data_IF_157972446942
#
_entry.id   IF_157972446942
#
_cell.length_a   1.000
_cell.length_b   1.000
_cell.length_c   1.000
_cell.angle_alpha   90.00
_cell.angle_beta   90.00
_cell.angle_gamma   90.00
#
_symmetry.space_group_name_H-M   'P 1'
#
loop_
_entity.id
_entity.type
_entity.pdbx_description
1 polymer ?
#
# COMPACT_ATOMS: atom_id res chain seq x y z
N UNK A 1 -0.98 25.87 -18.21
CA UNK A 1 -1.31 26.51 -19.33
C UNK A 1 -2.31 25.30 -19.61
N UNK A 2 -3.63 25.54 -19.72
CA UNK A 2 -4.93 24.18 -19.81
C UNK A 2 -4.34 24.08 -21.11
N UNK A 3 -4.45 22.83 -21.98
CA UNK A 3 -4.76 22.41 -23.46
C UNK A 3 -5.79 21.42 -23.37
N UNK A 4 -6.25 21.17 -24.34
CA UNK A 4 -7.20 19.94 -25.15
C UNK A 4 -6.04 19.34 -26.30
N UNK A 5 -6.22 17.94 -25.65
CA UNK A 5 -5.53 17.32 -27.06
C UNK A 5 -6.07 16.08 -26.80
N UNK A 6 -6.03 14.77 -28.44
CA UNK A 6 -7.00 14.37 -28.48
C UNK A 6 -6.48 13.13 -27.70
N UNK A 7 -7.03 11.84 -26.86
CA UNK A 7 -6.85 10.75 -26.15
C UNK A 7 -5.89 9.83 -27.00
N UNK A 8 -5.05 9.43 -26.51
CA UNK A 8 -3.84 8.56 -26.99
C UNK A 8 -3.74 6.90 -25.89
N UNK A 9 -3.78 6.24 -26.41
CA UNK A 9 -3.98 4.89 -25.36
C UNK A 9 -2.15 4.53 -24.74
N UNK A 10 -2.17 5.02 -23.53
CA UNK A 10 -0.97 4.95 -23.01
C UNK A 10 -0.63 3.78 -22.23
N UNK A 11 0.49 2.94 -22.31
CA UNK A 11 0.15 1.90 -21.43
C UNK A 11 0.17 2.58 -19.71
N UNK A 12 -0.50 2.70 -18.72
CA UNK A 12 -0.37 2.93 -17.39
C UNK A 12 0.44 2.06 -16.65
N UNK A 13 0.91 2.76 -15.38
CA UNK A 13 2.14 1.66 -14.60
C UNK A 13 0.64 1.39 -13.70
N UNK A 14 0.57 0.04 -12.88
CA UNK A 14 -0.09 -0.33 -12.33
C UNK A 14 0.04 0.12 -11.05
N UNK A 15 -0.93 0.37 -10.05
CA UNK A 15 -0.85 0.25 -8.92
C UNK A 15 -1.30 -0.31 -8.27
N UNK A 16 -0.63 -1.28 -7.52
CA UNK A 16 -1.24 -2.38 -7.02
C UNK A 16 -1.45 -2.53 -5.46
N UNK A 17 -2.40 -3.01 -4.96
CA UNK A 17 -2.43 -3.46 -3.22
C UNK A 17 -2.86 -4.69 -3.16
N UNK A 18 -1.48 -5.52 -2.33
CA UNK A 18 -2.23 -6.54 -1.78
C UNK A 18 -2.22 -6.46 -0.09
N UNK A 19 -3.37 -7.23 0.16
CA UNK A 19 -4.01 -6.94 1.53
C UNK A 19 -3.83 -8.32 2.02
N UNK A 20 -3.60 -8.17 3.35
CA UNK A 20 -4.16 -9.32 4.09
C UNK A 20 -3.58 -9.91 5.60
N UNK A 21 -3.86 -10.70 6.11
CA UNK A 21 -3.43 -10.55 7.78
C UNK A 21 -1.55 -11.00 7.55
N UNK A 22 -1.17 -10.96 8.72
CA UNK A 22 0.17 -11.51 8.96
C UNK A 22 0.70 -12.84 8.35
N UNK A 23 1.47 -13.49 7.63
CA UNK A 23 1.40 -14.85 7.03
C UNK A 23 0.79 -15.00 5.93
N UNK A 24 -0.15 -14.28 5.48
CA UNK A 24 -1.07 -14.80 4.61
C UNK A 24 0.23 -14.72 3.13
N UNK A 25 1.28 -14.47 3.26
CA UNK A 25 2.21 -14.27 1.71
C UNK A 25 2.39 -13.07 0.75
N UNK A 26 1.88 -11.70 1.35
CA UNK A 26 1.87 -10.58 0.48
C UNK A 26 3.61 -10.27 0.04
N UNK A 27 4.42 -10.30 0.98
CA UNK A 27 5.38 -10.02 0.22
C UNK A 27 6.27 -11.02 -0.53
N UNK A 28 5.71 -12.16 -0.62
CA UNK A 28 6.70 -13.44 -1.56
C UNK A 28 5.48 -12.66 -2.73
N UNK A 29 4.05 -13.07 -2.41
CA UNK A 29 3.14 -12.58 -3.72
C UNK A 29 4.13 -11.45 -4.52
N UNK A 30 4.36 -10.33 -3.99
CA UNK A 30 4.41 -8.74 -4.32
C UNK A 30 5.94 -9.45 -4.84
N UNK A 31 6.70 -9.94 -4.55
CA UNK A 31 8.12 -10.44 -5.32
C UNK A 31 7.67 -10.60 -6.22
N UNK A 32 7.11 -12.02 -6.62
CA UNK A 32 7.02 -12.74 -7.67
C UNK A 32 6.27 -11.67 -8.91
N UNK A 33 5.31 -11.21 -8.45
CA UNK A 33 4.81 -10.11 -9.48
C UNK A 33 5.69 -9.49 -9.60
N UNK A 34 6.33 -8.39 -8.82
CA UNK A 34 6.99 -7.07 -9.46
C UNK A 34 8.42 -8.24 -10.16
N UNK A 35 8.43 -9.59 -10.27
CA UNK A 35 9.85 -10.03 -11.16
C UNK A 35 8.51 -10.78 -12.38
N UNK A 36 7.58 -10.76 -12.75
CA UNK A 36 6.92 -11.14 -13.61
C UNK A 36 6.31 -9.84 -14.15
N UNK A 37 6.50 -8.61 -13.92
CA UNK A 37 6.51 -7.27 -14.50
C UNK A 37 8.15 -6.97 -16.03
N UNK A 38 8.99 -7.21 -14.95
CA UNK A 38 9.90 -6.64 -15.39
C UNK A 38 11.33 -7.61 -15.53
N UNK A 39 10.67 -9.37 -15.40
CA UNK A 39 11.95 -10.44 -15.75
C UNK A 39 13.48 -9.81 -15.38
N UNK A 40 13.34 -8.98 -14.05
CA UNK A 40 14.78 -8.31 -14.46
C UNK A 40 14.92 -8.37 -12.76
N UNK A 41 15.54 -9.04 -11.73
CA UNK A 41 15.48 -8.70 -10.16
C UNK A 41 16.16 -7.18 -10.00
N UNK A 42 17.20 -7.00 -10.70
CA UNK A 42 18.04 -5.64 -10.44
C UNK A 42 17.05 -4.36 -10.84
N UNK A 43 15.72 -4.17 -10.93
CA UNK A 43 14.99 -3.50 -11.68
C UNK A 43 13.86 -3.72 -10.70
N UNK A 44 14.09 -4.15 -9.57
CA UNK A 44 13.07 -4.42 -8.29
C UNK A 44 13.74 -3.50 -7.23
N UNK A 45 12.67 -2.75 -6.59
CA UNK A 45 13.06 -2.62 -4.86
C UNK A 45 11.99 -2.70 -3.94
N UNK A 46 12.37 -3.07 -3.10
CA UNK A 46 11.34 -2.83 -1.73
C UNK A 46 11.92 -2.02 -0.70
N UNK A 47 10.80 -1.22 -0.76
CA UNK A 47 10.61 -0.15 1.07
C UNK A 47 10.13 -1.18 2.05
N UNK A 48 11.43 -1.29 2.48
CA UNK A 48 10.90 -2.33 3.74
C UNK A 48 10.60 -1.34 4.93
N UNK A 49 9.59 -1.81 5.62
CA UNK A 49 8.84 -1.21 6.84
C UNK A 49 9.04 -2.59 8.28
N UNK A 50 8.99 -3.40 7.67
CA UNK A 50 8.69 -4.66 8.11
C UNK A 50 10.16 -5.37 8.86
N UNK A 51 11.26 -4.29 9.01
CA UNK A 51 11.96 -4.96 10.27
C UNK A 51 13.14 -5.58 9.52
N UNK A 52 13.68 -5.51 8.35
CA UNK A 52 14.60 -6.74 7.51
C UNK A 52 13.39 -7.62 6.71
N UNK A 53 12.00 -7.81 6.71
CA UNK A 53 11.76 -9.32 6.40
C UNK A 53 11.70 -9.09 4.97
N UNK A 54 11.93 -8.71 4.25
CA UNK A 54 12.21 -8.06 3.03
C UNK A 54 14.04 -9.58 2.37
N UNK A 55 14.44 -9.22 2.90
CA UNK A 55 15.93 -10.13 3.44
C UNK A 55 15.63 -11.54 3.28
N UNK A 56 14.27 -12.32 4.18
CA UNK A 56 14.09 -13.63 4.14
C UNK A 56 13.76 -14.20 2.56
N UNK A 57 13.76 -13.01 1.65
CA UNK A 57 13.16 -13.66 0.47
C UNK A 57 14.07 -13.51 -0.64
N UNK A 58 15.76 -13.18 -0.19
CA UNK A 58 17.03 -12.94 -0.74
C UNK A 58 17.21 -14.24 -1.68
N UNK A 59 16.86 -15.35 -1.41
CA UNK A 59 17.03 -16.69 -1.92
C UNK A 59 16.09 -16.79 -3.52
N UNK A 60 15.32 -15.72 -4.03
CA UNK A 60 14.65 -15.68 -4.80
C UNK A 60 15.17 -14.85 -6.20
N UNK A 61 15.99 -14.28 -5.65
CA UNK A 61 17.00 -13.32 -6.61
C UNK A 61 17.19 -11.97 -6.15
N UNK A 62 18.14 -11.14 -6.65
CA UNK A 62 19.15 -10.26 -6.20
C UNK A 62 18.76 -8.76 -6.48
N UNK A 63 17.26 -8.61 -5.47
CA UNK A 63 16.72 -7.53 -5.89
C UNK A 63 16.93 -6.05 -4.68
N UNK A 64 17.09 -4.98 -5.17
CA UNK A 64 17.21 -4.10 -3.78
C UNK A 64 16.29 -3.70 -2.48
N UNK A 65 17.28 -3.51 -1.89
CA UNK A 65 16.50 -3.01 -0.60
C UNK A 65 16.60 -1.48 0.26
N UNK A 66 15.62 -0.90 0.74
CA UNK A 66 15.23 0.39 0.88
C UNK A 66 14.91 0.23 2.23
N UNK A 67 16.03 0.22 3.53
CA UNK A 67 15.41 0.18 5.04
C UNK A 67 14.73 2.09 5.67
N UNK A 68 13.72 2.15 5.79
CA UNK A 68 13.34 3.30 6.56
C UNK A 68 14.19 3.24 7.72
N UNK A 69 14.83 2.73 8.39
CA UNK A 69 15.80 2.83 9.50
C UNK A 69 14.54 3.46 11.16
N UNK A 70 13.39 3.16 11.01
CA UNK A 70 12.43 3.06 12.06
C UNK A 70 11.70 4.28 11.94
N UNK A 71 11.63 5.57 10.67
CA UNK A 71 11.31 6.85 10.48
C UNK A 71 9.99 6.11 9.23
N UNK A 72 8.94 6.32 9.79
CA UNK A 72 7.87 5.60 8.97
C UNK A 72 6.78 6.70 8.89
N UNK A 73 7.45 8.32 9.17
CA UNK A 73 6.23 9.13 8.28
C UNK A 73 6.21 8.96 6.60
N UNK A 74 5.41 9.96 6.66
CA UNK A 74 5.33 9.90 4.94
C UNK A 74 6.05 10.86 4.40
N UNK A 75 6.62 11.52 5.14
CA UNK A 75 7.77 12.43 4.50
C UNK A 75 8.96 11.41 3.79
N UNK A 76 9.37 10.40 4.65
CA UNK A 76 10.63 9.21 4.44
C UNK A 76 10.07 8.28 3.42
N UNK A 77 8.48 7.87 3.71
CA UNK A 77 8.41 6.79 2.12
C UNK A 77 8.37 7.59 0.88
N UNK A 78 7.88 9.17 0.89
CA UNK A 78 7.94 9.74 -0.70
C UNK A 78 9.47 9.76 -0.89
N UNK A 79 10.75 10.19 0.17
CA UNK A 79 11.57 10.37 0.00
C UNK A 79 12.12 8.94 -0.49
N UNK A 80 12.51 7.83 -0.03
CA UNK A 80 12.75 6.26 -0.46
C UNK A 80 11.83 6.04 -2.08
N UNK A 81 10.49 6.04 -1.60
CA UNK A 81 10.22 5.80 -3.30
C UNK A 81 10.98 7.01 -4.79
N UNK A 82 11.05 8.42 -4.44
CA UNK A 82 12.22 9.25 -5.43
C UNK A 82 13.23 8.89 -5.33
N UNK A 83 14.42 8.18 -4.43
CA UNK A 83 15.39 7.40 -4.09
C UNK A 83 15.38 6.14 -5.45
N UNK A 84 14.16 5.23 -5.21
CA UNK A 84 14.26 4.17 -6.26
C UNK A 84 13.75 4.47 -7.53
N UNK A 85 13.14 5.93 -7.86
CA UNK A 85 12.58 5.90 -8.96
C UNK A 85 13.88 7.09 -9.69
N UNK A 86 14.50 7.64 -9.04
CA UNK A 86 16.22 8.02 -9.54
C UNK A 86 17.35 7.00 -9.83
N UNK A 87 17.02 5.91 -9.20
CA UNK A 87 17.92 4.69 -9.29
C UNK A 87 17.93 3.74 -10.45
N UNK A 88 16.14 4.22 -11.16
CA UNK A 88 16.06 3.46 -12.60
C UNK A 88 15.38 2.33 -12.32
N UNK A 89 14.59 1.89 -10.84
CA UNK A 89 13.72 0.54 -10.70
C UNK A 89 12.67 1.24 -11.65
N UNK A 90 12.18 -0.46 -12.21
CA UNK A 90 10.78 -0.40 -12.72
C UNK A 90 9.97 -0.76 -12.11
N UNK A 91 10.19 -1.52 -11.05
CA UNK A 91 8.90 -1.69 -9.84
C UNK A 91 9.21 -1.50 -8.44
N UNK A 92 8.82 -0.90 -7.68
CA UNK A 92 9.07 -0.66 -6.40
C UNK A 92 7.96 -1.06 -5.75
N UNK A 93 8.45 -2.01 -4.56
CA UNK A 93 7.18 -2.83 -3.84
C UNK A 93 7.60 -1.74 -2.70
N UNK A 94 6.40 -1.42 -1.90
CA UNK A 94 5.96 -1.05 -0.37
C UNK A 94 5.69 -1.83 0.39
N UNK A 95 6.53 -2.47 1.68
CA UNK A 95 5.99 -3.34 2.12
C UNK A 95 6.70 -2.88 3.65
N UNK A 96 5.17 -2.73 4.64
CA UNK A 96 3.91 -2.41 4.13
C UNK A 96 3.69 -0.58 4.57
N UNK A 97 1.97 -0.49 3.78
CA UNK A 97 2.21 1.03 3.84
C UNK A 97 1.34 1.29 4.98
N UNK A 98 1.02 0.36 5.70
CA UNK A 98 0.35 0.15 7.02
C UNK A 98 0.71 0.79 8.37
N UNK A 99 2.38 0.88 7.81
CA UNK A 99 2.84 1.19 9.25
C UNK A 99 3.24 3.29 9.12
N UNK A 100 2.94 3.97 8.09
CA UNK A 100 2.81 4.94 7.72
C UNK A 100 1.34 5.25 7.91
N UNK A 101 0.41 4.81 8.17
CA UNK A 101 -0.78 5.21 8.48
C UNK A 101 -0.75 4.99 10.47
N UNK A 102 -0.47 4.08 10.78
CA UNK A 102 0.00 3.83 12.23
C UNK A 102 0.61 5.26 12.87
N UNK A 103 1.70 5.73 11.94
CA UNK A 103 2.85 6.40 12.34
C UNK A 103 1.90 7.86 12.60
N UNK A 104 0.47 8.22 11.48
CA UNK A 104 0.06 9.18 11.12
C UNK A 104 -0.95 9.56 12.37
N UNK A 105 -1.68 7.91 12.95
CA UNK A 105 -2.35 7.96 14.04
C UNK A 105 -1.92 8.20 15.43
N UNK A 106 -0.35 8.23 15.48
CA UNK A 106 0.12 8.28 16.73
C UNK A 106 0.34 9.56 16.86
N UNK A 107 1.35 10.45 15.74
CA UNK A 107 1.22 11.27 15.84
C UNK A 107 0.01 12.48 15.74
N UNK A 108 -1.37 12.10 15.31
CA UNK A 108 -2.75 13.00 15.69
C UNK A 108 -2.62 12.65 16.81
N UNK A 109 -2.49 11.54 17.62
CA UNK A 109 -2.90 10.93 19.09
C UNK A 109 -2.35 12.17 20.65
N UNK A 110 -1.09 12.64 19.82
CA UNK A 110 -0.11 13.39 20.29
C UNK A 110 0.07 14.97 19.84
N UNK A 111 -1.32 15.31 19.59
CA UNK A 111 -1.37 16.63 19.07
C UNK A 111 -1.88 17.20 20.30
N UNK A 112 -1.90 18.11 20.68
CA UNK A 112 -2.66 18.82 21.99
C UNK A 112 -4.27 19.71 21.29
N UNK A 113 -5.09 19.74 21.99
CA UNK A 113 -6.30 20.56 21.36
C UNK A 113 -7.48 19.67 20.62
N UNK A 114 -8.18 20.18 20.16
CA UNK A 114 -9.48 19.96 19.80
C UNK A 114 -9.04 18.79 18.44
N UNK A 115 -9.31 17.14 19.06
CA UNK A 115 -9.09 16.10 18.09
C UNK A 115 -9.67 16.13 16.53
N UNK A 116 -10.67 16.53 16.28
CA UNK A 116 -11.42 17.07 15.05
C UNK A 116 -10.26 17.86 14.00
N UNK A 117 -10.23 19.30 14.68
CA UNK A 117 -9.29 20.12 13.97
C UNK A 117 -7.57 20.03 13.79
N UNK A 118 -7.22 18.61 14.83
CA UNK A 118 -6.07 18.23 14.20
C UNK A 118 -5.75 17.16 13.06
N UNK A 119 -6.67 16.89 12.48
CA UNK A 119 -7.01 16.05 11.00
C UNK A 119 -6.35 16.93 10.02
N UNK A 120 -7.01 18.05 10.35
CA UNK A 120 -6.28 19.66 9.33
C UNK A 120 -4.62 19.29 8.99
N UNK A 121 -4.12 18.73 9.91
CA UNK A 121 -2.20 18.72 9.87
C UNK A 121 -1.99 17.32 9.69
N UNK A 122 -2.89 16.07 9.54
CA UNK A 122 -2.55 14.75 9.45
C UNK A 122 -2.83 14.67 7.55
N UNK A 123 -4.31 14.86 7.24
CA UNK A 123 -4.59 14.54 6.22
C UNK A 123 -3.40 14.86 4.67
N UNK A 124 -3.20 16.41 4.89
CA UNK A 124 -2.25 16.61 3.67
C UNK A 124 -1.02 15.92 3.49
N UNK A 125 -0.30 15.44 4.66
CA UNK A 125 0.53 14.42 4.71
C UNK A 125 0.41 13.05 4.32
N UNK A 126 -0.70 12.60 4.74
CA UNK A 126 -1.30 11.16 3.88
C UNK A 126 -1.28 11.29 2.12
N UNK A 127 -2.28 12.45 2.23
CA UNK A 127 -2.33 12.98 0.41
C UNK A 127 -0.99 12.87 -0.36
N UNK A 128 -0.14 13.78 0.36
CA UNK A 128 1.37 13.63 -0.67
C UNK A 128 1.95 11.92 -0.38
N UNK A 129 1.49 11.35 0.33
CA UNK A 129 2.00 10.33 0.59
C UNK A 129 1.28 9.29 -0.57
N UNK A 130 0.13 8.91 -0.78
CA UNK A 130 -0.70 8.61 -1.65
C UNK A 130 -0.79 9.05 -2.97
N UNK A 131 -0.74 10.41 -3.72
CA UNK A 131 -0.40 11.36 -4.98
C UNK A 131 1.02 10.90 -5.04
N UNK A 132 2.32 10.54 -4.45
CA UNK A 132 3.33 10.36 -4.55
C UNK A 132 3.27 8.82 -5.49
N UNK A 133 2.65 7.99 -4.31
CA UNK A 133 2.49 6.55 -4.62
C UNK A 133 1.39 6.82 -6.28
N UNK A 134 0.59 7.58 -6.56
CA UNK A 134 -0.27 7.47 -7.61
C UNK A 134 0.58 7.84 -9.36
N UNK A 135 1.24 9.11 -8.45
CA UNK A 135 1.87 9.60 -9.96
C UNK A 135 3.28 9.12 -10.06
N UNK A 136 3.57 8.15 -9.17
CA UNK A 136 4.86 7.98 -9.86
C UNK A 136 4.93 7.11 -11.27
N UNK A 137 6.60 6.98 -12.07
CA UNK A 137 6.40 6.78 -13.27
C UNK A 137 6.74 5.57 -13.27
N UNK A 138 6.71 4.54 -12.35
CA UNK A 138 7.01 3.45 -12.00
C UNK A 138 6.04 2.35 -11.90
N UNK A 139 5.86 1.14 -12.02
CA UNK A 139 5.12 0.40 -11.07
C UNK A 139 4.92 0.30 -9.52
N UNK A 140 3.96 0.29 -8.80
CA UNK A 140 4.43 0.22 -7.16
C UNK A 140 3.02 -1.03 -6.94
N UNK A 141 3.74 -1.76 -6.04
CA UNK A 141 3.03 -2.89 -5.56
C UNK A 141 2.98 -2.75 -3.68
N UNK A 142 1.81 -2.06 -3.27
CA UNK A 142 1.89 -1.69 -1.69
C UNK A 142 1.10 -2.82 -0.88
N UNK A 143 2.18 -3.54 0.19
CA UNK A 143 1.27 -4.19 1.23
C UNK A 143 0.64 -3.52 1.85
N UNK A 144 -0.50 -4.07 2.49
CA UNK A 144 -1.41 -3.95 3.44
C UNK A 144 -1.73 -5.04 4.84
N UNK A 145 -1.54 -4.56 6.16
CA UNK A 145 -1.81 -5.52 6.78
C UNK A 145 -3.75 -5.24 6.81
N UNK A 146 -4.27 -6.64 7.26
CA UNK A 146 -5.72 -6.72 7.59
C UNK A 146 -5.95 -6.63 9.39
N UNK A 147 -6.94 -6.55 9.92
CA UNK A 147 -7.45 -6.63 11.26
C UNK A 147 -8.88 -7.27 10.76
N UNK A 148 -9.15 -7.89 11.90
CA UNK A 148 -10.95 -8.23 11.90
C UNK A 148 -11.28 -7.37 12.07
N UNK A 149 -12.63 -7.13 10.91
CA UNK A 149 -13.68 -6.25 11.20
C UNK A 149 -14.97 -6.56 12.06
N UNK A 150 -15.70 -5.53 13.59
CA UNK A 150 -16.98 -5.76 13.75
C UNK A 150 -17.52 -5.08 13.82
N UNK A 151 -18.68 -5.40 13.56
CA UNK A 151 -20.23 -4.44 13.42
C UNK A 151 -20.80 -5.02 14.53
N UNK A 152 -21.68 -3.63 15.19
CA UNK A 152 -22.22 -3.90 16.60
C UNK A 152 -23.82 -4.31 15.93
N UNK A 153 -24.31 -5.39 16.26
CA UNK A 153 -25.69 -5.61 15.75
C UNK A 153 -26.83 -6.18 17.06
N UNK A 154 -27.82 -5.27 16.73
CA UNK A 154 -28.72 -5.49 17.99
C UNK A 154 -29.18 -6.83 17.87
N UNK A 155 -28.98 -7.82 18.80
CA UNK A 155 -29.46 -9.33 19.25
C UNK A 155 -30.28 -9.09 20.74
N UNK A 156 -31.47 -9.23 20.46
CA UNK A 156 -32.27 -9.25 21.93
C UNK A 156 -32.24 -8.31 22.76
N UNK A 157 -31.86 -6.49 22.40
CA UNK A 157 -32.15 -5.53 22.86
C UNK A 157 -30.55 -5.28 23.25
N UNK A 158 -29.65 -5.62 22.81
CA UNK A 158 -28.14 -6.07 22.93
C UNK A 158 -27.22 -5.41 21.92
N UNK A 159 -26.42 -4.32 22.11
CA UNK A 159 -25.68 -4.07 20.94
C UNK A 159 -24.40 -5.52 21.18
N UNK A 160 -24.22 -6.44 20.19
CA UNK A 160 -23.27 -7.58 20.30
C UNK A 160 -22.25 -7.25 19.02
N UNK A 161 -20.91 -7.82 19.20
CA UNK A 161 -20.17 -7.61 18.07
C UNK A 161 -20.24 -8.83 17.10
N UNK A 162 -20.14 -8.85 15.94
CA UNK A 162 -20.22 -9.63 14.98
C UNK A 162 -19.08 -9.64 13.90
N UNK A 163 -18.23 -10.67 13.81
CA UNK A 163 -17.38 -10.75 12.94
C UNK A 163 -17.92 -10.61 11.37
N UNK A 164 -17.70 -9.16 10.75
CA UNK A 164 -18.22 -9.25 9.59
C UNK A 164 -17.09 -9.08 8.44
N UNK A 165 -15.95 -9.38 8.53
CA UNK A 165 -14.66 -9.83 7.37
C UNK A 165 -13.37 -9.02 7.76
N UNK A 166 -12.21 -9.13 6.98
CA UNK A 166 -10.89 -8.35 7.15
C UNK A 166 -11.12 -6.68 6.61
N UNK A 167 -10.31 -5.47 7.39
CA UNK A 167 -10.34 -4.47 7.08
C UNK A 167 -8.99 -4.39 7.18
N UNK A 168 -8.51 -3.52 5.94
CA UNK A 168 -7.42 -2.92 5.65
C UNK A 168 -7.03 -2.15 6.81
N UNK A 169 -5.63 -2.07 7.70
CA UNK A 169 -5.34 -1.01 8.47
C UNK A 169 -4.67 0.28 7.51
N UNK A 170 -5.32 0.97 7.25
CA UNK A 170 -5.25 2.00 6.20
C UNK A 170 -6.39 3.35 6.26
N UNK A 171 -6.41 4.24 6.26
CA UNK A 171 -7.69 5.30 6.13
C UNK A 171 -8.70 4.58 5.11
N UNK A 172 -9.41 4.85 5.59
CA UNK A 172 -11.08 4.11 5.06
C UNK A 172 -10.41 4.73 3.61
N UNK A 173 -11.27 4.55 2.52
CA UNK A 173 -11.33 4.58 1.22
C UNK A 173 -9.67 4.59 0.05
N UNK A 174 -8.60 4.04 1.09
CA UNK A 174 -7.58 3.96 0.53
C UNK A 174 -7.64 2.83 -0.79
N UNK A 175 -8.14 1.74 -0.62
CA UNK A 175 -8.24 0.51 -1.99
C UNK A 175 -9.03 1.07 -2.84
N UNK A 176 -9.67 2.15 -2.80
CA UNK A 176 -9.94 3.02 -4.32
C UNK A 176 -9.28 3.26 -4.56
N UNK A 177 -8.14 4.36 -4.58
CA UNK A 177 -7.08 4.42 -4.57
C UNK A 177 -5.45 3.80 -5.99
N UNK A 178 -6.37 2.26 -5.87
CA UNK A 178 -5.48 1.45 -6.19
C UNK A 178 -6.30 1.05 -7.57
N UNK A 179 -4.80 0.72 -8.50
CA UNK A 179 -5.80 0.21 -9.93
C UNK A 179 -6.52 -1.26 -10.17
N UNK A 180 -5.56 -1.82 -8.68
CA UNK A 180 -5.98 -3.30 -8.58
C UNK A 180 -6.01 -3.57 -7.11
N UNK A 181 -7.46 -4.39 -6.55
CA UNK A 181 -6.59 -4.98 -5.19
C UNK A 181 -6.85 -6.25 -4.83
N UNK A 182 -5.85 -7.06 -4.28
CA UNK A 182 -6.12 -7.96 -4.21
C UNK A 182 -5.85 -8.65 -2.62
N UNK A 183 -6.67 -9.33 -2.02
CA UNK A 183 -6.80 -9.77 -0.86
C UNK A 183 -6.65 -11.11 -0.51
N UNK A 184 -5.43 -11.43 0.10
CA UNK A 184 -4.71 -12.54 0.06
C UNK A 184 -4.80 -13.42 1.87
N UNK A 185 -5.69 -14.54 1.77
CA UNK A 185 -6.25 -15.30 2.69
C UNK A 185 -4.89 -16.39 3.21
N UNK A 186 -5.31 -16.92 4.71
CA UNK A 186 -4.48 -17.74 5.53
C UNK A 186 -4.27 -18.81 4.89
N UNK A 187 -4.65 -19.38 3.64
CA UNK A 187 -5.20 -20.30 2.82
C UNK A 187 -4.01 -20.11 1.31
N UNK A 188 -3.31 -19.14 1.18
CA UNK A 188 -3.01 -17.99 0.42
C UNK A 188 -4.00 -18.43 -0.96
N UNK A 189 -5.19 -18.02 -0.87
CA UNK A 189 -5.82 -17.83 -1.78
C UNK A 189 -6.09 -16.23 -2.11
N UNK A 190 -6.24 -16.14 -3.51
CA UNK A 190 -6.02 -14.68 -3.81
C UNK A 190 -7.52 -14.15 -4.72
N UNK A 191 -8.29 -13.29 -3.65
CA UNK A 191 -9.24 -12.43 -4.59
C UNK A 191 -8.94 -11.01 -4.83
N UNK A 192 -9.40 -10.88 -6.09
CA UNK A 192 -9.63 -9.93 -6.81
C UNK A 192 -10.91 -8.90 -5.88
N UNK A 193 -10.49 -7.46 -5.41
CA UNK A 193 -11.55 -6.87 -5.01
C UNK A 193 -12.29 -5.68 -5.53
N UNK A 194 -10.90 -5.01 -6.09
CA UNK A 194 -11.45 -4.30 -6.94
C UNK A 194 -10.28 -3.69 -8.70
N UNK A 195 -10.92 -3.98 -10.02
CA UNK A 195 -10.20 -3.86 -10.79
C UNK A 195 -10.79 -2.64 -11.45
N UNK A 196 -10.04 -1.13 -11.28
CA UNK A 196 -10.38 -0.24 -11.72
C UNK A 196 -10.00 -0.12 -13.13
N UNK A 197 -10.97 -0.05 -14.44
CA UNK A 197 -10.52 0.05 -15.78
C UNK A 197 -9.67 -0.81 -16.54
N UNK A 198 -10.01 -1.96 -15.63
CA UNK A 198 -9.92 -3.55 -16.83
C UNK A 198 -10.83 -3.94 -17.62
N UNK A 199 -11.19 -2.63 -18.69
CA UNK A 199 -12.08 -2.47 -19.30
C UNK A 199 -11.83 -3.85 -20.57
N UNK A 200 -13.18 -4.76 -20.75
CA UNK A 200 -13.31 -5.80 -21.55
C UNK A 200 -12.45 -5.31 -23.16
N UNK A 201 -11.98 -6.01 -23.44
CA UNK A 201 -10.99 -5.55 -25.10
C UNK A 201 -12.37 -5.14 -26.53
#
# INVERSE_FOLDING_TARGET
>A
MLHIRPSTRKQAKIKLALQGCAGSGKTYSALLLAYGMTSDWSKIAVIDSENGSADLYAHLGTYNVVSLGGDYSPENYIEAITLCENAGMEVIIVDSISQCWDYLLDFHANLQGNSFANWAKVTPRQNAFVQKILQSAVHIICTMRTKQDYVLNEKNGKMVPEKVGLKAMQRDGMDYEFTVVLDIDLKHHVQALSLIHISEP
#
